data_IF_982872116114
#
_entry.id   IF_982872116114
#
_cell.length_a   1.000
_cell.length_b   1.000
_cell.length_c   1.000
_cell.angle_alpha   90.00
_cell.angle_beta   90.00
_cell.angle_gamma   90.00
#
_symmetry.space_group_name_H-M   'P 1'
#
loop_
_entity.id
_entity.type
_entity.pdbx_description
1 polymer ?
#
# COMPACT_ATOMS: atom_id res chain seq x y z
N UNK A 1 -56.76 27.67 -22.33
CA UNK A 1 -55.31 27.61 -22.92
C UNK A 1 -54.43 27.10 -21.95
N UNK A 2 -53.94 26.08 -21.51
CA UNK A 2 -53.06 25.27 -22.23
C UNK A 2 -51.89 26.03 -22.53
N UNK A 3 -50.80 26.04 -22.38
CA UNK A 3 -49.58 25.06 -21.50
C UNK A 3 -48.18 25.33 -21.62
N UNK A 4 -47.37 24.77 -20.90
CA UNK A 4 -47.49 23.98 -19.76
C UNK A 4 -46.27 24.09 -18.79
N UNK A 5 -45.83 23.51 -17.81
CA UNK A 5 -44.92 23.32 -16.78
C UNK A 5 -43.43 22.31 -17.60
N UNK A 6 -42.18 22.45 -17.47
CA UNK A 6 -41.17 21.68 -17.31
C UNK A 6 -40.40 21.26 -18.46
N UNK A 7 -39.39 20.33 -18.67
CA UNK A 7 -38.87 20.23 -17.35
C UNK A 7 -37.21 20.81 -17.19
N UNK A 8 -36.58 20.43 -16.30
CA UNK A 8 -35.31 20.51 -15.37
C UNK A 8 -34.24 19.18 -16.68
N UNK A 9 -33.23 19.72 -16.84
CA UNK A 9 -31.92 18.83 -17.55
C UNK A 9 -30.77 19.25 -16.82
N UNK A 10 -29.88 18.80 -16.01
CA UNK A 10 -28.54 18.74 -15.47
C UNK A 10 -27.56 18.88 -16.42
N UNK A 11 -26.99 20.15 -16.45
CA UNK A 11 -25.81 20.05 -17.27
C UNK A 11 -24.69 18.79 -15.92
N UNK A 12 -25.11 17.36 -16.13
CA UNK A 12 -24.33 17.01 -15.77
C UNK A 12 -22.38 17.29 -16.25
N UNK A 13 -21.71 17.67 -16.12
CA UNK A 13 -20.61 17.78 -16.10
C UNK A 13 -19.74 16.31 -16.39
N UNK A 14 -20.06 15.28 -17.22
CA UNK A 14 -19.71 14.38 -17.58
C UNK A 14 -17.95 14.59 -17.32
N UNK A 15 -17.33 14.67 -16.40
CA UNK A 15 -16.07 14.14 -15.94
C UNK A 15 -15.61 12.53 -16.08
N UNK A 16 -15.14 12.60 -17.29
CA UNK A 16 -14.84 10.78 -17.43
C UNK A 16 -14.11 10.60 -16.24
N UNK A 17 -14.24 9.49 -15.63
CA UNK A 17 -13.38 9.54 -14.28
C UNK A 17 -12.06 9.01 -15.33
N UNK A 18 -10.71 10.07 -14.63
CA UNK A 18 -9.49 10.13 -15.42
C UNK A 18 -8.82 8.71 -15.75
N UNK A 19 -8.83 8.30 -16.79
CA UNK A 19 -8.65 6.84 -17.31
C UNK A 19 -7.03 6.22 -16.31
N UNK A 20 -7.03 5.13 -16.08
CA UNK A 20 -6.22 4.47 -15.40
C UNK A 20 -4.57 4.64 -15.56
N UNK A 21 -4.56 5.41 -16.51
CA UNK A 21 -2.94 5.25 -17.84
C UNK A 21 -1.92 6.33 -17.23
N UNK A 22 -2.31 7.42 -16.06
CA UNK A 22 -1.13 7.94 -16.07
C UNK A 22 -0.55 8.10 -14.57
N UNK A 23 -0.31 7.01 -14.43
CA UNK A 23 0.45 6.73 -13.33
C UNK A 23 1.14 5.36 -13.39
N UNK A 24 0.64 4.57 -14.66
CA UNK A 24 1.70 3.08 -14.80
C UNK A 24 3.09 3.25 -15.39
N UNK A 25 3.05 4.78 -15.60
CA UNK A 25 4.37 4.79 -16.63
C UNK A 25 5.99 5.29 -15.51
N UNK A 26 5.62 5.38 -14.26
CA UNK A 26 6.57 5.55 -13.09
C UNK A 26 7.62 3.89 -12.90
N UNK A 27 8.51 3.62 -13.64
CA UNK A 27 9.09 2.49 -13.24
C UNK A 27 9.97 3.16 -12.79
N UNK A 28 10.78 2.46 -11.64
CA UNK A 28 11.57 2.22 -10.16
C UNK A 28 12.66 1.01 -10.34
N UNK A 29 13.53 1.46 -10.15
CA UNK A 29 14.61 0.51 -10.17
C UNK A 29 14.44 -0.91 -9.65
N UNK A 30 13.47 -0.92 -8.12
CA UNK A 30 13.22 -1.80 -7.18
C UNK A 30 12.04 -2.37 -7.64
N UNK A 31 11.54 -1.88 -8.51
CA UNK A 31 10.24 -2.48 -9.24
C UNK A 31 10.49 -3.98 -9.36
N UNK A 32 11.80 -4.28 -10.10
CA UNK A 32 12.17 -5.18 -11.09
C UNK A 32 12.30 -6.56 -9.33
N UNK A 33 13.28 -6.55 -8.58
CA UNK A 33 13.14 -7.40 -7.08
C UNK A 33 11.66 -7.67 -6.32
N UNK A 34 10.87 -6.54 -6.22
CA UNK A 34 9.78 -6.67 -5.95
C UNK A 34 8.83 -7.43 -6.97
N UNK A 35 8.38 -7.65 -8.40
CA UNK A 35 7.95 -8.35 -8.91
C UNK A 35 8.33 -9.49 -8.99
N UNK A 36 9.58 -9.46 -8.95
CA UNK A 36 10.21 -11.06 -8.47
C UNK A 36 9.26 -11.69 -7.40
N UNK A 37 10.06 -10.89 -6.51
CA UNK A 37 9.10 -11.71 -5.14
C UNK A 37 7.92 -11.78 -5.16
N UNK A 38 6.82 -11.35 -5.85
CA UNK A 38 5.76 -11.30 -6.09
C UNK A 38 5.48 -12.50 -6.62
N UNK A 39 6.62 -12.98 -7.40
CA UNK A 39 6.43 -14.43 -8.86
C UNK A 39 6.49 -15.43 -8.10
N UNK A 40 7.66 -15.51 -6.89
CA UNK A 40 7.75 -15.86 -5.48
C UNK A 40 6.85 -17.03 -4.68
N UNK A 41 6.23 -15.83 -4.24
CA UNK A 41 4.48 -16.02 -3.48
C UNK A 41 3.62 -16.48 -4.21
N UNK A 42 3.59 -16.19 -5.76
CA UNK A 42 3.03 -16.70 -6.55
C UNK A 42 2.70 -18.46 -6.38
N UNK A 43 4.47 -18.68 -6.56
CA UNK A 43 4.78 -20.25 -6.72
C UNK A 43 4.22 -20.86 -5.58
N UNK A 44 4.84 -20.28 -4.51
CA UNK A 44 4.19 -20.91 -3.13
C UNK A 44 2.65 -21.04 -2.71
N UNK A 45 1.63 -19.96 -2.98
CA UNK A 45 0.47 -20.16 -3.16
C UNK A 45 0.11 -21.10 -3.92
N UNK A 46 0.53 -21.32 -5.35
CA UNK A 46 -0.09 -22.68 -6.37
C UNK A 46 0.00 -23.74 -5.76
N UNK A 47 1.88 -23.96 -4.85
CA UNK A 47 2.16 -25.25 -4.44
C UNK A 47 1.44 -25.80 -3.39
N UNK A 48 0.54 -24.94 -2.45
CA UNK A 48 0.21 -24.86 -1.44
C UNK A 48 1.03 -24.69 0.03
N UNK A 49 2.23 -24.22 -0.75
CA UNK A 49 3.14 -23.89 0.51
C UNK A 49 3.12 -23.52 1.76
N UNK A 50 2.11 -23.81 2.98
CA UNK A 50 1.89 -23.04 4.40
C UNK A 50 2.64 -22.99 4.83
N UNK A 51 3.54 -24.18 5.09
CA UNK A 51 4.43 -23.74 6.38
C UNK A 51 5.53 -22.56 5.79
N UNK A 52 6.02 -22.77 4.54
CA UNK A 52 6.74 -21.23 3.66
C UNK A 52 6.35 -20.41 4.01
N UNK A 53 4.89 -19.86 3.45
CA UNK A 53 4.03 -18.98 4.09
C UNK A 53 4.10 -18.17 5.09
N UNK A 54 4.10 -19.33 6.23
CA UNK A 54 3.73 -19.03 7.59
C UNK A 54 4.72 -18.37 8.59
N UNK A 55 5.98 -19.67 7.70
CA UNK A 55 7.44 -18.76 8.16
C UNK A 55 8.15 -17.83 7.44
N UNK A 56 7.36 -17.13 6.54
CA UNK A 56 7.56 -15.64 5.92
C UNK A 56 7.02 -14.80 6.60
N UNK A 57 5.86 -15.15 6.92
CA UNK A 57 4.67 -14.09 8.07
C UNK A 57 5.75 -13.84 9.91
N UNK A 58 6.00 -14.76 9.74
CA UNK A 58 7.24 -14.83 11.17
C UNK A 58 8.10 -13.81 11.13
N UNK A 59 8.81 -13.72 9.72
CA UNK A 59 10.28 -13.07 9.72
C UNK A 59 10.33 -12.01 10.52
N UNK A 60 11.58 -11.90 11.65
CA UNK A 60 11.99 -10.73 12.01
C UNK A 60 12.77 -10.01 10.75
N UNK A 61 12.14 -8.65 10.73
CA UNK A 61 13.12 -7.97 9.37
C UNK A 61 14.39 -7.12 9.77
N UNK A 62 14.43 -7.25 11.15
CA UNK A 62 15.68 -6.70 11.47
C UNK A 62 16.58 -7.63 12.23
N UNK A 63 16.32 -8.78 12.21
CA UNK A 63 16.97 -10.52 12.45
C UNK A 63 16.32 -11.36 11.75
N UNK A 64 17.03 -11.59 10.15
CA UNK A 64 16.24 -11.88 9.37
C UNK A 64 16.85 -13.61 9.29
N UNK A 65 16.82 -14.06 10.24
CA UNK A 65 17.29 -15.87 10.34
C UNK A 65 16.72 -17.43 9.85
N UNK A 66 15.60 -16.79 8.98
CA UNK A 66 14.70 -17.36 8.46
C UNK A 66 14.64 -18.15 7.09
N UNK A 67 15.16 -19.78 7.27
CA UNK A 67 15.34 -20.55 5.91
C UNK A 67 14.83 -20.04 4.63
N UNK A 68 13.37 -20.22 5.13
CA UNK A 68 12.29 -19.65 3.75
C UNK A 68 12.46 -18.35 3.45
N UNK A 69 12.83 -17.44 4.21
CA UNK A 69 13.26 -16.20 3.65
C UNK A 69 14.19 -16.12 2.98
N UNK A 70 15.25 -16.89 3.06
CA UNK A 70 17.02 -16.70 2.34
C UNK A 70 16.35 -17.39 1.27
N UNK A 71 16.27 -19.06 1.13
CA UNK A 71 15.63 -19.16 0.32
C UNK A 71 15.26 -18.78 -1.26
N UNK A 72 13.74 -17.33 -0.53
CA UNK A 72 12.77 -16.85 -1.48
C UNK A 72 14.04 -15.97 -2.03
N UNK A 73 14.85 -15.20 -1.07
CA UNK A 73 15.70 -14.35 -1.61
C UNK A 73 16.67 -14.33 -2.62
N UNK A 74 17.59 -15.63 -2.53
CA UNK A 74 18.32 -15.79 -3.26
C UNK A 74 17.56 -16.53 -4.84
N UNK A 75 15.95 -16.68 -4.69
CA UNK A 75 15.91 -17.42 -5.80
C UNK A 75 14.97 -16.56 -6.38
N UNK A 76 14.74 -14.86 -6.56
CA UNK A 76 14.17 -14.26 -6.77
C UNK A 76 14.47 -12.73 -7.08
N UNK A 77 15.59 -12.28 -6.38
CA UNK A 77 15.88 -10.70 -6.04
C UNK A 77 17.68 -11.25 -6.34
N UNK A 78 17.79 -10.51 -7.55
CA UNK A 78 19.32 -11.12 -7.96
C UNK A 78 20.31 -10.04 -7.40
N UNK A 79 21.76 -10.69 -6.90
CA UNK A 79 22.58 -10.11 -5.81
C UNK A 79 22.85 -8.64 -6.04
N UNK A 80 23.11 -7.60 -6.98
CA UNK A 80 23.18 -6.77 -7.46
C UNK A 80 21.75 -5.39 -6.61
N UNK A 81 21.06 -6.20 -6.24
CA UNK A 81 20.41 -5.28 -5.56
C UNK A 81 20.25 -5.54 -3.58
N UNK A 82 20.91 -6.59 -3.32
CA UNK A 82 21.39 -6.52 -2.45
C UNK A 82 22.23 -5.81 -1.50
N UNK A 83 22.73 -4.77 -2.50
CA UNK A 83 23.62 -3.89 -1.84
C UNK A 83 24.92 -3.90 -2.53
N UNK A 84 26.22 -3.30 -2.67
CA UNK A 84 27.59 -3.25 -2.29
C UNK A 84 27.85 -3.70 -1.14
N UNK A 85 29.05 -4.34 -1.20
CA UNK A 85 30.06 -4.67 0.23
C UNK A 85 30.25 -3.35 1.09
N UNK A 86 29.48 -2.17 1.66
CA UNK A 86 29.66 -1.33 2.27
C UNK A 86 30.42 -1.36 3.55
N UNK A 87 31.79 -0.89 3.66
CA UNK A 87 32.58 -1.38 4.95
C UNK A 87 32.33 -0.87 6.18
N UNK A 88 30.85 0.09 6.28
CA UNK A 88 30.47 -0.13 8.09
C UNK A 88 28.87 -1.07 7.47
N UNK A 89 29.10 -1.91 8.82
CA UNK A 89 27.90 -3.38 8.73
C UNK A 89 26.90 -2.59 9.32
N UNK A 90 25.30 -2.91 8.54
CA UNK A 90 24.31 -1.74 8.85
C UNK A 90 23.97 -0.16 8.47
N UNK A 91 25.03 0.31 7.57
CA UNK A 91 25.11 1.44 7.13
C UNK A 91 23.33 1.27 6.32
N UNK A 92 23.06 2.83 5.50
CA UNK A 92 21.71 2.54 4.68
C UNK A 92 22.60 2.01 3.42
N UNK A 93 21.86 1.09 2.69
CA UNK A 93 22.37 0.30 1.45
C UNK A 93 23.31 -0.67 1.56
N UNK A 94 24.41 -0.76 2.92
CA UNK A 94 25.33 -2.02 2.75
C UNK A 94 23.86 -3.08 2.48
N UNK A 95 24.81 -4.34 2.39
CA UNK A 95 24.00 -5.98 2.13
C UNK A 95 23.66 -6.14 3.39
N UNK A 96 23.44 -5.99 4.27
CA UNK A 96 23.08 -6.49 5.48
C UNK A 96 21.56 -5.30 5.82
N UNK A 97 21.42 -4.09 5.51
CA UNK A 97 20.17 -3.29 5.99
C UNK A 97 19.60 -3.63 4.15
N UNK A 98 19.82 -4.04 2.80
CA UNK A 98 18.98 -4.46 1.79
C UNK A 98 18.64 -6.04 2.24
N UNK A 99 18.85 -6.81 2.63
CA UNK A 99 18.55 -8.00 2.86
C UNK A 99 16.84 -7.70 4.01
N UNK A 100 17.55 -7.07 5.43
CA UNK A 100 16.85 -6.14 6.70
C UNK A 100 15.55 -5.76 5.81
N UNK A 101 15.68 -4.95 5.12
CA UNK A 101 14.59 -4.11 3.52
C UNK A 101 13.90 -5.27 3.16
N UNK A 102 14.53 -6.39 2.56
CA UNK A 102 13.90 -7.56 1.72
C UNK A 102 13.05 -8.38 2.74
N UNK A 103 13.69 -8.36 4.29
CA UNK A 103 12.91 -9.19 4.74
C UNK A 103 11.13 -8.56 5.54
N UNK A 104 11.14 -7.15 5.29
CA UNK A 104 10.44 -6.28 5.90
C UNK A 104 9.48 -6.53 4.71
N UNK A 105 9.90 -6.53 3.64
CA UNK A 105 8.72 -6.73 2.13
C UNK A 105 8.01 -7.94 2.02
N UNK A 106 9.33 -9.21 2.08
CA UNK A 106 8.54 -10.31 2.57
C UNK A 106 7.81 -10.58 3.46
N UNK A 107 7.85 -10.65 4.75
CA UNK A 107 7.14 -10.48 5.92
C UNK A 107 5.64 -9.36 5.75
N UNK A 108 5.68 -8.40 4.77
CA UNK A 108 4.28 -7.85 4.57
C UNK A 108 3.66 -8.47 3.59
N UNK A 109 4.28 -8.84 2.84
CA UNK A 109 3.60 -9.92 1.21
C UNK A 109 3.05 -11.23 2.32
N UNK A 110 3.41 -11.89 2.80
CA UNK A 110 3.32 -12.88 3.32
C UNK A 110 1.73 -12.93 4.45
N UNK A 111 1.72 -11.37 4.54
CA UNK A 111 0.11 -11.30 5.42
C UNK A 111 -1.10 -11.56 4.43
N UNK A 112 -0.91 -11.49 3.04
CA UNK A 112 -2.07 -11.71 2.18
C UNK A 112 -1.09 -12.22 1.07
N UNK A 113 -0.43 -13.74 0.64
CA UNK A 113 0.20 -13.79 -0.36
C UNK A 113 -1.07 -14.36 -2.00
N UNK A 114 -2.04 -14.71 -1.46
CA UNK A 114 -2.62 -14.35 -2.43
C UNK A 114 -3.35 -12.88 -2.92
N UNK A 115 -3.73 -11.99 -2.45
CA UNK A 115 -4.31 -10.84 -2.47
C UNK A 115 -3.48 -9.35 -2.80
N UNK A 116 -2.18 -9.91 -3.32
CA UNK A 116 -1.10 -8.99 -3.82
C UNK A 116 -1.40 -8.09 -4.81
N UNK A 117 -1.74 -6.83 -4.60
CA UNK A 117 -1.85 -5.93 -5.88
C UNK A 117 -0.77 -5.05 -6.22
N UNK A 118 -0.22 -4.40 -7.42
CA UNK A 118 1.03 -3.67 -7.44
C UNK A 118 0.31 -2.16 -7.35
N UNK A 119 -0.65 -1.73 -6.67
CA UNK A 119 -0.87 -0.30 -6.81
C UNK A 119 -2.37 -0.16 -6.03
N UNK A 120 -1.70 0.91 -5.46
CA UNK A 120 -3.44 1.47 -4.76
C UNK A 120 -3.06 1.76 -3.12
N UNK A 121 -1.97 2.18 -2.87
CA UNK A 121 -1.92 2.50 -1.55
C UNK A 121 -2.62 3.66 -0.79
N UNK A 122 -2.76 4.69 -1.12
CA UNK A 122 -3.75 5.56 -1.09
C UNK A 122 -4.96 5.26 -0.84
N UNK A 123 -5.64 4.87 -2.48
CA UNK A 123 -6.73 4.11 -2.29
C UNK A 123 -7.13 3.46 -0.97
N UNK A 124 -6.43 2.25 -0.97
CA UNK A 124 -6.43 1.28 0.54
C UNK A 124 -6.79 1.84 1.57
N UNK A 125 -5.82 2.78 1.78
CA UNK A 125 -5.90 3.76 3.05
C UNK A 125 -6.92 4.15 3.11
N UNK A 126 -7.80 5.15 2.30
CA UNK A 126 -8.97 5.76 2.10
C UNK A 126 -10.13 4.54 2.13
N UNK A 127 -10.19 3.86 1.52
CA UNK A 127 -11.74 3.05 1.66
C UNK A 127 -11.43 2.09 2.50
N UNK A 128 -10.22 1.70 3.54
CA UNK A 128 -10.35 1.21 4.98
C UNK A 128 -10.36 2.11 6.20
N UNK A 129 -10.76 3.33 6.04
CA UNK A 129 -11.01 4.57 7.18
C UNK A 129 -9.82 4.95 7.65
N UNK A 130 -8.41 4.89 7.14
CA UNK A 130 -7.46 5.47 7.59
C UNK A 130 -7.36 6.93 7.26
N UNK A 131 -7.90 7.81 8.89
CA UNK A 131 -7.42 9.12 9.08
C UNK A 131 -6.76 10.01 8.65
N UNK A 132 -6.95 11.22 8.06
CA UNK A 132 -5.99 11.86 7.04
C UNK A 132 -4.68 12.37 8.25
N UNK A 133 -4.93 12.09 9.66
CA UNK A 133 -3.76 12.79 10.71
C UNK A 133 -2.93 11.52 10.43
N UNK A 134 -3.67 10.22 10.16
CA UNK A 134 -2.61 8.60 10.25
C UNK A 134 -1.51 8.77 8.89
N UNK A 135 -2.35 9.12 8.03
CA UNK A 135 -1.90 9.50 6.54
C UNK A 135 -0.66 10.40 6.66
N UNK A 136 -0.94 11.60 7.23
CA UNK A 136 0.26 12.53 7.62
C UNK A 136 1.35 11.66 8.27
N UNK A 137 1.48 10.70 9.35
CA UNK A 137 2.21 10.55 10.26
C UNK A 137 2.87 9.64 9.24
N UNK A 138 2.13 9.06 8.59
CA UNK A 138 2.85 8.14 7.70
C UNK A 138 3.61 8.52 6.97
N UNK A 139 3.53 9.36 5.96
CA UNK A 139 3.72 10.51 5.04
C UNK A 139 5.56 10.88 6.07
N UNK A 140 5.17 11.48 7.07
CA UNK A 140 6.28 12.15 7.48
C UNK A 140 6.64 11.38 8.37
N UNK A 141 6.92 10.17 8.48
CA UNK A 141 7.60 9.21 9.07
C UNK A 141 9.16 8.92 7.93
N UNK A 142 10.09 8.63 9.18
CA UNK A 142 11.43 8.14 8.08
C UNK A 142 11.78 6.78 9.45
N UNK A 143 12.98 6.04 8.72
CA UNK A 143 13.97 4.96 9.52
C UNK A 143 13.07 4.11 10.17
N UNK A 144 13.55 4.18 11.53
CA UNK A 144 12.84 2.67 12.68
C UNK A 144 11.11 3.21 12.51
N UNK A 145 10.88 4.56 12.84
CA UNK A 145 9.30 5.02 12.94
C UNK A 145 8.30 4.80 11.70
N UNK A 146 9.17 5.12 10.54
CA UNK A 146 8.47 4.27 8.85
C UNK A 146 8.09 3.27 9.12
N UNK A 147 9.33 2.38 9.57
CA UNK A 147 8.98 0.68 9.07
C UNK A 147 8.13 0.02 9.58
N UNK A 148 8.60 0.62 11.49
CA UNK A 148 6.64 0.52 12.25
C UNK A 148 5.83 0.76 11.94
N UNK A 149 4.99 1.83 11.29
CA UNK A 149 4.11 2.40 10.84
C UNK A 149 3.68 1.50 9.79
N UNK A 150 4.64 1.47 8.69
CA UNK A 150 4.44 0.64 7.64
C UNK A 150 4.24 -1.37 7.82
N UNK A 151 4.63 -1.53 8.58
CA UNK A 151 4.08 -2.97 9.21
C UNK A 151 2.89 -2.61 10.32
N UNK A 152 2.48 -1.79 10.71
CA UNK A 152 1.26 -1.43 10.91
C UNK A 152 0.19 -1.35 10.27
N UNK A 153 0.32 -0.92 8.98
CA UNK A 153 -0.57 -0.39 8.12
C UNK A 153 -0.70 -1.60 7.08
N UNK A 154 0.58 -2.54 7.03
CA UNK A 154 0.05 -3.57 6.12
C UNK A 154 -0.56 -4.87 7.21
N UNK A 155 -0.25 -4.93 8.20
CA UNK A 155 -1.75 -5.44 8.90
C UNK A 155 -2.75 -5.58 8.69
N UNK A 156 -3.10 -3.67 8.95
CA UNK A 156 -4.61 -3.53 8.87
C UNK A 156 -5.22 -3.48 7.70
N UNK A 157 -4.47 -3.19 6.44
CA UNK A 157 -4.90 -3.31 5.17
C UNK A 157 -4.92 -4.94 4.81
N UNK A 158 -3.90 -5.69 5.14
CA UNK A 158 -4.23 -6.91 4.78
C UNK A 158 -5.36 -7.94 5.66
N UNK A 159 -5.81 -7.11 6.57
CA UNK A 159 -7.47 -7.43 7.19
C UNK A 159 -8.55 -7.00 5.96
N UNK A 160 -8.48 -5.40 6.18
CA UNK A 160 -9.23 -4.91 6.12
C UNK A 160 -9.87 -4.08 4.39
N UNK A 161 -8.30 -4.18 3.39
CA UNK A 161 -8.68 -4.08 2.15
C UNK A 161 -9.27 -5.41 1.33
N UNK A 162 -9.42 -4.72 -0.30
CA UNK A 162 -9.58 -5.77 -0.92
C UNK A 162 -8.81 -6.99 -1.03
N UNK A 163 -7.35 -5.72 -1.45
CA UNK A 163 -6.16 -6.24 -1.69
C UNK A 163 -5.07 -5.22 -1.08
N UNK A 164 -3.70 -6.69 -1.13
CA UNK A 164 -2.99 -5.77 -0.07
C UNK A 164 -2.00 -4.85 -1.46
N UNK A 165 -2.00 -3.78 -1.44
CA UNK A 165 -0.89 -2.68 -2.39
C UNK A 165 0.73 -3.00 -1.77
N UNK A 166 1.27 -3.86 -2.59
CA UNK A 166 2.73 -4.25 -1.90
C UNK A 166 3.50 -3.48 -2.48
N UNK A 167 3.38 -2.48 -4.04
CA UNK A 167 4.73 -2.09 -4.63
C UNK A 167 5.04 -0.85 -3.94
N UNK A 168 3.98 -0.03 -3.73
CA UNK A 168 3.91 0.96 -3.00
C UNK A 168 4.91 1.24 -1.67
N UNK A 169 4.33 0.33 -0.78
CA UNK A 169 4.78 -0.24 0.56
C UNK A 169 6.51 -0.65 0.42
N UNK A 170 6.96 -1.71 -0.60
CA UNK A 170 7.59 -1.90 -1.16
C UNK A 170 9.21 -1.02 -1.83
N UNK A 171 8.80 -0.25 -2.39
CA UNK A 171 9.14 1.03 -3.10
C UNK A 171 9.65 1.64 -1.85
N UNK A 172 8.72 2.17 -0.90
CA UNK A 172 9.33 2.91 0.06
C UNK A 172 10.27 2.09 1.38
N UNK A 173 10.03 1.04 1.34
CA UNK A 173 10.60 0.32 2.19
C UNK A 173 12.45 0.30 1.58
N UNK A 174 12.40 -0.37 0.52
CA UNK A 174 13.76 -0.58 -0.53
C UNK A 174 14.33 1.01 -0.54
N UNK A 175 14.01 2.23 -0.79
CA UNK A 175 14.28 3.24 -0.52
C UNK A 175 14.77 4.41 -0.13
N UNK A 176 13.97 4.08 1.51
CA UNK A 176 14.00 4.59 2.25
C UNK A 176 15.33 5.39 2.83
N UNK A 177 15.99 6.51 3.29
CA UNK A 177 16.98 7.17 3.47
C UNK A 177 18.44 6.42 3.07
N UNK A 178 17.87 6.06 1.53
CA UNK A 178 19.04 6.06 0.48
C UNK A 178 19.33 7.42 -0.16
N UNK A 179 20.70 8.05 -0.48
CA UNK A 179 20.56 9.33 -1.09
C UNK A 179 20.41 9.01 -2.31
N UNK A 180 20.55 8.21 -3.08
CA UNK A 180 20.33 8.08 -4.54
C UNK A 180 18.78 7.88 -5.08
N UNK A 181 17.94 7.69 -4.21
CA UNK A 181 16.18 7.45 -3.76
C UNK A 181 15.74 8.59 -3.42
N UNK A 182 16.28 9.72 -2.76
CA UNK A 182 15.41 10.85 -1.81
C UNK A 182 14.07 11.18 -2.78
N UNK A 183 14.41 11.35 -4.54
CA UNK A 183 13.32 12.58 -5.16
C UNK A 183 12.16 11.00 -5.73
N UNK A 184 12.70 10.19 -5.49
CA UNK A 184 11.54 8.58 -5.49
C UNK A 184 11.23 8.47 -4.65
N UNK A 185 11.49 8.65 -3.14
CA UNK A 185 10.72 8.09 -2.37
C UNK A 185 9.64 9.39 -2.25
N UNK A 186 10.19 10.48 -1.91
CA UNK A 186 9.05 11.37 -2.26
C UNK A 186 8.11 11.56 -3.17
N UNK A 187 8.39 11.15 -4.64
CA UNK A 187 7.57 11.14 -5.66
C UNK A 187 6.13 9.83 -5.36
N UNK A 188 6.44 8.80 -4.71
CA UNK A 188 6.14 8.04 -4.06
C UNK A 188 4.89 8.41 -3.11
N UNK A 189 5.80 9.11 -2.05
CA UNK A 189 4.62 9.44 -1.27
C UNK A 189 3.84 10.97 -1.79
N UNK A 190 4.02 11.17 -2.87
CA UNK A 190 3.41 12.39 -3.44
C UNK A 190 2.16 11.68 -4.12
N UNK A 191 2.56 10.68 -4.75
CA UNK A 191 1.54 9.81 -5.28
C UNK A 191 0.20 9.35 -4.03
N UNK A 192 0.66 8.61 -3.12
CA UNK A 192 0.25 8.43 -1.92
C UNK A 192 -1.06 9.38 -1.68
N UNK A 193 -0.41 10.27 -1.37
CA UNK A 193 -1.51 11.48 -1.00
C UNK A 193 -2.32 11.56 -1.68
N UNK A 194 -2.23 11.80 -3.23
CA UNK A 194 -2.94 12.33 -4.48
C UNK A 194 -3.75 11.32 -4.44
N UNK A 195 -3.58 10.20 -4.63
CA UNK A 195 -4.36 8.99 -4.34
C UNK A 195 -5.32 8.58 -3.26
N UNK A 196 -5.18 8.82 -2.05
CA UNK A 196 -5.90 9.15 -0.54
C UNK A 196 -6.83 10.46 -0.88
N UNK A 197 -6.72 11.45 -0.94
CA UNK A 197 -7.45 12.52 -1.30
C UNK A 197 -8.56 12.83 -2.47
N UNK A 198 -7.82 11.72 -3.41
CA UNK A 198 -8.89 11.39 -4.62
C UNK A 198 -9.97 10.90 -4.19
N UNK A 199 -9.21 9.33 -3.53
CA UNK A 199 -10.91 8.36 -3.08
C UNK A 199 -11.55 8.93 -1.60
N UNK A 200 -11.19 9.46 -1.09
CA UNK A 200 -12.00 10.19 0.31
C UNK A 200 -12.76 11.12 -0.27
N UNK A 201 -13.06 11.97 -1.84
CA UNK A 201 -13.45 12.54 -2.28
C UNK A 201 -14.65 11.64 -3.04
N UNK A 202 -14.62 10.78 -3.44
CA UNK A 202 -15.15 9.88 -3.97
C UNK A 202 -16.73 9.09 -3.44
N UNK A 203 -16.62 8.68 -2.02
CA UNK A 203 -17.20 8.65 -1.12
C UNK A 203 -18.49 9.71 -0.45
N UNK A 204 -19.42 9.73 -1.02
CA UNK A 204 -20.15 10.58 -0.43
C UNK A 204 -19.99 10.40 1.37
N UNK A 205 -20.30 10.64 2.24
CA UNK A 205 -20.52 10.73 3.46
C UNK A 205 -21.62 10.00 3.91
N UNK A 206 -21.94 8.46 3.93
CA UNK A 206 -22.93 8.12 4.25
C UNK A 206 -23.79 8.43 5.00
N UNK A 207 -24.85 9.04 5.61
CA UNK A 207 -25.65 9.22 6.46
C UNK A 207 -25.29 9.67 7.74
N UNK A 208 -24.82 11.20 7.58
CA UNK A 208 -25.45 12.13 8.68
C UNK A 208 -26.88 13.05 8.09
N UNK A 209 -27.82 12.02 8.42
CA UNK A 209 -29.03 12.75 8.11
C UNK A 209 -30.37 11.54 8.32
N UNK A 210 -30.52 10.97 9.32
CA UNK A 210 -31.97 9.68 9.56
C UNK A 210 -32.28 9.84 10.93
N UNK A 211 -31.99 10.80 11.82
CA UNK A 211 -32.48 10.52 12.71
C UNK A 211 -32.73 12.06 13.76
N UNK A 212 -33.87 12.43 12.83
CA UNK A 212 -34.98 13.84 13.24
C UNK A 212 -36.19 13.72 12.34
N UNK A 213 -36.90 13.11 11.84
CA UNK A 213 -38.25 12.96 11.59
C UNK A 213 -39.21 12.07 12.29
N UNK A 214 -39.26 11.46 13.52
CA UNK A 214 -40.27 10.86 13.43
C UNK A 214 -41.08 10.90 15.20
N UNK A 215 -40.40 12.31 15.23
CA UNK A 215 -41.52 13.13 17.08
C UNK A 215 -42.54 13.66 16.61
N UNK A 216 -43.24 14.01 15.67
CA UNK A 216 -44.26 14.81 15.14
C UNK A 216 -45.27 14.52 14.40
N UNK A 217 -45.95 13.22 15.02
CA UNK A 217 -46.99 12.38 14.58
C UNK A 217 -47.50 11.39 15.77
N UNK A 218 -48.11 12.19 16.62
CA UNK A 218 -49.23 11.59 17.83
C UNK A 218 -49.43 12.85 19.12
N UNK A 219 -49.93 13.29 18.19
CA UNK A 219 -51.07 14.94 19.18
C UNK A 219 -52.48 15.31 19.12
N UNK A 220 -53.29 14.55 18.46
CA UNK A 220 -54.44 15.07 17.54
C UNK A 220 -55.52 14.01 17.63
N UNK A 221 -56.19 13.68 18.67
CA UNK A 221 -57.44 13.18 18.96
C UNK A 221 -57.71 12.36 20.35
#
# INVERSE_FOLDING_TARGET
MIDALGPTEAARNNVDPPSRSRFEDRSYQVDGPLHALRKGFNVLVKRGARGELAALKRVDPDRPENSAFFRLLTSCVPHQFLGRGCVQISAPGSEVDMVRRFAAVAAIMALRPDGLRPWGLGRAMADTGVSDLRLSMFLAARGASFRDLARRLARRLARDAEALPYLDLGRLLLMESLPEYVNETDSVRIAIAREFWRSTRRVPRRNEGEATNELSSHAGE
#
